data_IF_230453046621
#
_entry.id   IF_230453046621
#
_cell.length_a   1.000
_cell.length_b   1.000
_cell.length_c   1.000
_cell.angle_alpha   90.00
_cell.angle_beta   90.00
_cell.angle_gamma   90.00
#
_symmetry.space_group_name_H-M   'P 1'
#
loop_
_entity.id
_entity.type
_entity.pdbx_description
1 polymer ?
#
# COMPACT_ATOMS: atom_id res chain seq x y z
N UNK A 1 -62.24 19.49 21.81
CA UNK A 1 -62.15 20.94 21.45
C UNK A 1 -61.50 21.09 20.05
N UNK A 2 -62.16 21.65 18.80
CA UNK A 2 -61.30 21.55 17.42
C UNK A 2 -60.68 22.75 17.53
N UNK A 3 -59.58 22.72 16.93
CA UNK A 3 -59.36 24.41 16.56
C UNK A 3 -58.67 24.07 14.81
N UNK A 4 -59.24 24.21 13.64
CA UNK A 4 -59.10 24.13 12.59
C UNK A 4 -58.23 25.96 12.41
N UNK A 5 -57.01 25.59 11.68
CA UNK A 5 -56.72 26.87 11.36
C UNK A 5 -56.45 26.42 9.59
N UNK A 6 -56.65 27.62 8.95
CA UNK A 6 -57.16 27.90 7.39
C UNK A 6 -55.81 28.15 7.16
N UNK A 7 -55.62 27.69 5.75
CA UNK A 7 -54.59 28.04 4.80
C UNK A 7 -55.15 29.33 4.19
N UNK A 8 -54.39 30.33 3.89
CA UNK A 8 -54.39 31.19 2.59
C UNK A 8 -53.50 30.84 1.26
N UNK A 9 -54.11 30.45 0.49
CA UNK A 9 -53.46 30.48 -1.15
C UNK A 9 -52.67 32.13 -1.16
N UNK A 10 -51.66 31.88 -1.52
CA UNK A 10 -51.09 32.79 -2.53
C UNK A 10 -50.78 32.18 -4.17
N UNK A 11 -51.58 32.65 -4.92
CA UNK A 11 -51.37 32.71 -6.36
C UNK A 11 -50.07 33.45 -7.23
N UNK A 12 -49.84 33.04 -8.40
CA UNK A 12 -49.45 33.66 -9.31
C UNK A 12 -47.84 34.07 -9.14
N UNK A 13 -47.27 33.38 -9.98
CA UNK A 13 -46.11 34.15 -11.20
C UNK A 13 -46.12 33.34 -11.85
N UNK A 14 -46.14 33.09 -13.28
CA UNK A 14 -45.26 32.52 -14.43
C UNK A 14 -44.44 33.33 -14.84
N UNK A 15 -43.21 32.79 -14.61
CA UNK A 15 -42.44 33.52 -15.62
C UNK A 15 -41.86 32.54 -16.75
N UNK A 16 -42.14 33.31 -17.59
CA UNK A 16 -41.95 32.66 -19.20
C UNK A 16 -40.62 32.57 -19.33
N UNK A 17 -40.43 31.03 -19.93
CA UNK A 17 -39.66 30.56 -20.32
C UNK A 17 -38.26 30.75 -21.23
N UNK A 18 -36.74 31.15 -21.21
CA UNK A 18 -35.78 31.59 -21.93
C UNK A 18 -34.97 30.15 -22.30
N UNK A 19 -35.46 29.42 -22.70
CA UNK A 19 -34.58 27.69 -22.89
C UNK A 19 -33.11 28.64 -24.04
N UNK A 20 -32.33 28.97 -23.58
CA UNK A 20 -31.01 28.98 -24.73
C UNK A 20 -30.65 27.78 -24.64
N UNK A 21 -30.88 27.43 -25.64
CA UNK A 21 -30.46 25.72 -26.44
C UNK A 21 -29.08 26.31 -26.86
N UNK A 22 -27.71 26.37 -25.75
CA UNK A 22 -26.48 25.82 -26.03
C UNK A 22 -26.62 24.28 -26.83
N UNK A 23 -26.40 24.62 -27.89
CA UNK A 23 -25.77 23.44 -28.52
C UNK A 23 -24.74 22.97 -27.84
N UNK A 24 -24.97 21.37 -27.11
CA UNK A 24 -24.22 20.74 -26.33
C UNK A 24 -22.77 20.28 -27.78
N UNK A 25 -21.73 21.38 -28.05
CA UNK A 25 -20.70 20.87 -28.63
C UNK A 25 -20.01 19.12 -27.76
N UNK A 26 -20.92 18.48 -28.28
CA UNK A 26 -20.00 17.21 -28.18
C UNK A 26 -19.29 16.94 -29.01
N UNK A 27 -17.75 17.60 -28.45
CA UNK A 27 -16.24 17.30 -28.03
C UNK A 27 -16.22 16.06 -27.80
N UNK A 28 -16.70 14.98 -28.46
CA UNK A 28 -15.81 13.90 -28.53
C UNK A 28 -15.29 13.72 -28.75
N UNK A 29 -13.82 14.36 -27.80
CA UNK A 29 -12.18 14.28 -28.65
C UNK A 29 -11.61 12.89 -28.50
N UNK A 30 -11.05 12.25 -29.46
CA UNK A 30 -11.12 10.93 -30.01
C UNK A 30 -9.94 10.92 -28.34
N UNK A 31 -10.32 10.01 -27.23
CA UNK A 31 -9.26 9.61 -26.43
C UNK A 31 -8.13 9.40 -27.11
N UNK A 32 -6.90 10.02 -27.95
CA UNK A 32 -5.82 9.60 -28.37
C UNK A 32 -4.97 9.47 -27.23
N UNK A 33 -4.54 8.35 -27.13
CA UNK A 33 -3.59 7.67 -26.21
C UNK A 33 -3.19 8.30 -24.97
N UNK A 34 -3.23 8.93 -24.36
CA UNK A 34 -2.79 9.55 -23.16
C UNK A 34 -1.68 8.46 -23.19
N UNK A 35 -0.54 8.09 -23.44
CA UNK A 35 0.23 7.05 -23.22
C UNK A 35 0.59 6.61 -21.63
N UNK A 36 0.12 5.99 -20.59
CA UNK A 36 0.43 5.64 -19.56
C UNK A 36 1.75 5.90 -19.64
N UNK A 37 3.01 6.66 -19.42
CA UNK A 37 4.39 6.29 -19.42
C UNK A 37 4.19 5.82 -17.57
N UNK A 38 4.65 4.53 -17.83
CA UNK A 38 4.50 3.56 -16.96
C UNK A 38 6.21 3.45 -16.68
N UNK A 39 6.32 4.25 -15.75
CA UNK A 39 7.61 4.71 -15.85
C UNK A 39 8.28 3.32 -14.43
N UNK A 40 9.36 2.94 -14.36
CA UNK A 40 10.27 2.22 -13.50
C UNK A 40 10.71 2.66 -12.12
N UNK A 41 10.19 2.10 -11.03
CA UNK A 41 10.09 2.47 -9.25
C UNK A 41 10.73 1.50 -8.87
N UNK A 42 12.19 1.81 -7.98
CA UNK A 42 12.67 1.51 -6.95
C UNK A 42 12.46 1.50 -5.65
N UNK A 43 11.90 0.70 -4.95
CA UNK A 43 11.85 0.75 -3.30
C UNK A 43 12.27 -0.01 -2.70
N UNK A 44 13.81 -0.10 -2.02
CA UNK A 44 14.56 -1.25 -1.58
C UNK A 44 14.79 -1.68 -2.48
N UNK A 45 14.54 -2.95 -2.29
CA UNK A 45 15.14 -3.93 -2.95
C UNK A 45 14.01 -3.86 -4.28
N UNK A 46 13.18 -4.11 -3.85
CA UNK A 46 11.82 -3.86 -5.26
C UNK A 46 12.06 -3.44 -6.52
N UNK A 47 12.13 -3.57 -7.67
CA UNK A 47 12.00 -2.93 -9.05
C UNK A 47 10.48 -3.14 -9.41
N UNK A 48 9.67 -2.19 -10.07
CA UNK A 48 8.26 -2.18 -10.33
C UNK A 48 7.94 -1.39 -11.46
N UNK A 49 6.88 -1.53 -11.93
CA UNK A 49 6.26 -0.37 -12.70
C UNK A 49 4.65 0.46 -12.11
N UNK A 50 4.30 0.86 -12.16
CA UNK A 50 3.23 1.03 -11.55
C UNK A 50 2.20 2.32 -12.79
N UNK A 51 1.30 2.38 -13.42
CA UNK A 51 0.30 3.19 -14.23
C UNK A 51 0.14 4.87 -13.66
N UNK A 52 0.67 5.22 -14.09
CA UNK A 52 0.03 6.75 -13.45
C UNK A 52 -1.45 7.31 -13.80
N UNK A 53 -2.42 6.46 -12.84
CA UNK A 53 -3.83 6.67 -12.76
C UNK A 53 -4.54 7.67 -12.02
N UNK A 54 -5.28 8.20 -12.11
CA UNK A 54 -6.05 9.67 -11.58
C UNK A 54 -5.15 10.30 -10.84
N UNK A 55 -4.07 10.87 -11.79
CA UNK A 55 -3.35 12.10 -11.68
C UNK A 55 -2.56 11.97 -11.15
N UNK A 56 -1.89 10.81 -10.25
CA UNK A 56 -1.13 10.38 -9.07
C UNK A 56 0.19 10.56 -9.67
N UNK A 57 1.21 10.62 -8.38
CA UNK A 57 2.25 10.78 -9.13
C UNK A 57 3.51 9.69 -7.67
N UNK A 58 4.49 8.82 -8.47
CA UNK A 58 4.94 7.97 -6.67
C UNK A 58 6.51 8.78 -7.00
N UNK A 59 6.77 8.68 -5.66
CA UNK A 59 7.63 9.61 -5.10
C UNK A 59 8.14 8.40 -3.75
N UNK A 60 9.74 7.98 -4.29
CA UNK A 60 10.86 7.28 -3.45
C UNK A 60 11.36 8.11 -2.19
N UNK A 61 11.86 7.67 -0.94
CA UNK A 61 11.71 8.51 -0.23
C UNK A 61 13.33 7.39 0.45
N UNK A 62 14.57 8.21 -0.40
CA UNK A 62 16.03 7.88 -0.30
C UNK A 62 16.18 7.62 1.30
N UNK A 63 15.96 8.46 2.04
CA UNK A 63 16.20 8.68 3.47
C UNK A 63 15.54 7.74 4.54
N UNK A 64 14.68 7.30 4.29
CA UNK A 64 14.22 6.47 5.11
C UNK A 64 14.63 5.07 5.08
N UNK A 65 14.36 4.70 6.69
CA UNK A 65 14.99 2.89 6.83
C UNK A 65 14.15 2.23 7.69
N UNK A 66 13.42 1.46 6.55
CA UNK A 66 13.84 0.74 5.48
C UNK A 66 13.31 2.37 4.02
N UNK A 67 13.92 1.74 3.24
CA UNK A 67 13.80 3.04 2.15
C UNK A 67 11.97 2.40 1.97
N UNK A 68 11.30 3.33 1.56
CA UNK A 68 9.40 3.75 1.69
C UNK A 68 9.94 4.32 0.16
N UNK A 69 8.56 4.23 -0.11
CA UNK A 69 8.17 5.05 -1.60
C UNK A 69 6.51 5.85 -1.50
N UNK A 70 5.78 6.48 -1.87
CA UNK A 70 4.31 7.40 -1.93
C UNK A 70 3.76 7.30 -3.10
N UNK A 71 2.92 6.78 -3.38
CA UNK A 71 2.01 6.48 -4.16
C UNK A 71 1.20 8.23 -4.00
N UNK A 72 1.23 9.02 -4.05
CA UNK A 72 0.98 10.69 -4.57
C UNK A 72 -0.61 10.92 -4.86
N UNK A 73 -1.47 11.13 -4.03
CA UNK A 73 -2.91 11.72 -4.86
C UNK A 73 -3.39 12.82 -5.09
N UNK A 74 -4.04 13.21 -5.85
CA UNK A 74 -4.47 14.55 -5.39
C UNK A 74 -5.68 14.67 -4.62
N UNK A 75 -5.66 15.34 -3.37
CA UNK A 75 -6.14 15.87 -2.20
C UNK A 75 -7.29 16.64 -2.02
N UNK A 76 -7.84 17.53 -3.65
CA UNK A 76 -8.41 18.41 -4.07
C UNK A 76 -9.31 18.11 -5.08
N UNK A 77 -10.71 18.61 -5.39
CA UNK A 77 -11.32 18.84 -6.65
C UNK A 77 -12.27 17.41 -6.92
N UNK A 78 -13.07 17.28 -7.95
CA UNK A 78 -13.71 15.96 -8.26
C UNK A 78 -12.52 14.56 -8.20
N UNK A 79 -12.03 14.54 -8.01
CA UNK A 79 -10.54 13.27 -8.22
C UNK A 79 -10.10 13.04 -7.24
N UNK A 80 -10.59 13.92 -5.59
CA UNK A 80 -9.76 14.08 -4.83
C UNK A 80 -10.03 12.94 -3.93
N UNK A 81 -8.74 11.91 -3.06
CA UNK A 81 -8.73 11.05 -2.45
C UNK A 81 -9.42 11.00 -0.95
N UNK A 82 -9.34 10.24 -0.41
CA UNK A 82 -9.97 10.13 1.52
C UNK A 82 -8.29 10.68 2.11
N UNK A 83 -7.68 9.70 1.40
CA UNK A 83 -5.86 10.57 1.70
C UNK A 83 -5.10 10.79 0.45
N UNK A 84 -4.43 11.57 0.88
CA UNK A 84 -2.80 12.06 0.15
C UNK A 84 -2.26 10.99 -0.98
N UNK A 85 -2.25 9.97 -0.56
CA UNK A 85 -1.99 8.69 -1.37
C UNK A 85 -1.81 7.53 -0.61
N UNK A 86 -1.13 6.85 -0.40
CA UNK A 86 -0.38 5.41 0.22
C UNK A 86 1.10 5.20 -0.07
N UNK A 87 1.77 4.67 1.09
CA UNK A 87 3.14 4.34 1.46
C UNK A 87 3.29 2.90 1.08
N UNK A 88 4.26 2.57 0.44
CA UNK A 88 4.60 1.26 0.20
C UNK A 88 6.13 1.24 0.50
N UNK A 89 6.37 -0.11 1.19
CA UNK A 89 8.01 -0.52 1.16
C UNK A 89 8.09 -2.09 0.74
N UNK A 90 9.57 -2.36 0.63
CA UNK A 90 9.90 -3.44 0.44
C UNK A 90 10.18 -4.49 1.61
N UNK A 91 10.14 -5.91 1.06
CA UNK A 91 10.10 -6.92 2.41
C UNK A 91 10.43 -7.96 1.33
N UNK A 92 11.39 -9.00 2.18
CA UNK A 92 11.12 -10.13 1.45
C UNK A 92 10.07 -11.12 2.08
N UNK A 93 9.76 -11.93 0.82
CA UNK A 93 8.55 -12.85 0.48
C UNK A 93 8.61 -14.02 1.78
N UNK A 94 9.29 -13.76 2.69
CA UNK A 94 8.68 -14.85 3.42
C UNK A 94 8.03 -14.68 4.56
N UNK A 95 7.26 -15.69 4.91
CA UNK A 95 5.90 -15.55 6.11
C UNK A 95 6.21 -14.95 7.40
N UNK A 96 7.23 -14.48 7.85
CA UNK A 96 7.39 -14.04 8.65
C UNK A 96 7.55 -12.25 8.71
N UNK A 97 7.99 -12.03 7.47
CA UNK A 97 8.15 -10.59 7.29
C UNK A 97 7.29 -10.18 6.27
N UNK A 98 6.39 -10.78 5.33
CA UNK A 98 4.81 -10.35 4.95
C UNK A 98 4.16 -10.36 6.61
N UNK A 99 3.79 -11.22 7.24
CA UNK A 99 3.22 -10.86 8.74
C UNK A 99 3.68 -9.62 9.15
N UNK A 100 4.73 -9.65 9.24
CA UNK A 100 5.15 -8.32 10.35
C UNK A 100 5.05 -7.06 9.53
N UNK A 101 5.00 -7.16 7.94
CA UNK A 101 4.50 -5.82 7.17
C UNK A 101 2.97 -5.27 7.38
N UNK A 102 2.03 -6.56 7.38
CA UNK A 102 1.04 -6.73 7.68
C UNK A 102 0.32 -6.24 8.65
N UNK A 103 0.74 -6.44 9.43
CA UNK A 103 0.48 -6.52 10.87
C UNK A 103 -0.21 -7.69 11.42
N UNK A 104 -0.31 -9.07 10.82
CA UNK A 104 -1.60 -9.65 10.52
C UNK A 104 -1.10 -10.76 9.77
N UNK A 105 -1.77 -12.13 10.87
CA UNK A 105 -1.31 -12.98 9.99
C UNK A 105 -2.61 -13.98 9.30
N UNK A 106 -2.69 -14.65 7.82
CA UNK A 106 -3.84 -15.50 7.63
C UNK A 106 -3.86 -16.99 8.03
N UNK A 107 -4.99 -17.56 8.79
CA UNK A 107 -4.42 -18.77 9.18
C UNK A 107 -5.41 -19.05 9.77
N UNK A 108 -6.44 -20.29 8.62
CA UNK A 108 -7.47 -21.23 8.48
C UNK A 108 -8.56 -20.53 8.34
N UNK A 109 -8.34 -19.42 7.43
CA UNK A 109 -9.68 -18.98 6.98
C UNK A 109 -9.88 -17.58 7.88
N UNK A 110 -9.02 -17.38 8.75
CA UNK A 110 -9.12 -15.91 9.76
C UNK A 110 -7.90 -14.79 9.88
N UNK A 111 -7.86 -13.86 9.56
CA UNK A 111 -7.43 -13.02 10.32
C UNK A 111 -6.70 -12.91 11.64
N UNK A 112 -5.75 -12.94 12.00
CA UNK A 112 -4.86 -12.89 13.05
C UNK A 112 -4.25 -11.59 13.19
N UNK A 113 -4.06 -11.14 14.17
CA UNK A 113 -3.22 -9.64 14.27
C UNK A 113 -2.24 -9.94 15.65
N UNK A 114 -0.85 -9.54 15.50
CA UNK A 114 -0.03 -9.45 16.92
C UNK A 114 -0.68 -9.47 17.98
N UNK A 115 -0.59 -9.96 19.06
CA UNK A 115 -0.86 -9.98 20.64
C UNK A 115 -0.01 -9.11 21.27
N UNK A 116 -0.05 -8.74 22.88
CA UNK A 116 0.60 -7.93 23.57
C UNK A 116 1.92 -8.74 23.71
N UNK A 117 2.81 -7.78 24.07
CA UNK A 117 4.08 -8.41 24.22
C UNK A 117 4.72 -9.60 24.85
N UNK A 118 3.80 -9.85 25.96
CA UNK A 118 3.64 -10.76 26.76
C UNK A 118 2.50 -11.34 27.00
N UNK A 119 2.25 -11.96 26.03
CA UNK A 119 0.55 -12.58 25.48
C UNK A 119 1.24 -13.62 24.68
N UNK A 120 -0.03 -14.33 23.88
CA UNK A 120 -0.03 -15.03 22.27
C UNK A 120 0.65 -14.30 21.74
N UNK A 121 1.13 -15.10 20.63
CA UNK A 121 1.71 -14.25 19.85
C UNK A 121 0.84 -13.85 18.64
N UNK A 122 -0.08 -14.35 18.85
CA UNK A 122 -0.84 -13.84 17.25
C UNK A 122 -2.52 -14.39 17.94
N UNK A 123 -3.15 -12.97 18.41
CA UNK A 123 -5.02 -13.25 18.96
C UNK A 123 -5.89 -12.98 17.68
N UNK A 124 -7.03 -13.46 17.64
CA UNK A 124 -8.41 -12.78 16.57
C UNK A 124 -8.42 -11.56 17.08
N UNK A 125 -8.73 -11.10 15.69
CA UNK A 125 -9.16 -9.56 15.60
C UNK A 125 -10.42 -9.76 16.37
N UNK A 126 -10.57 -7.97 16.97
CA UNK A 126 -11.77 -7.98 18.01
C UNK A 126 -13.01 -7.95 16.85
N UNK A 127 -14.11 -8.55 17.06
CA UNK A 127 -15.34 -8.56 16.56
C UNK A 127 -16.03 -7.24 15.21
N UNK A 128 -15.20 -6.04 16.49
CA UNK A 128 -15.58 -4.81 15.44
C UNK A 128 -14.66 -4.59 14.50
N UNK A 129 -13.41 -5.28 14.69
CA UNK A 129 -12.32 -4.77 13.69
C UNK A 129 -12.77 -5.22 12.15
N UNK A 130 -13.89 -6.21 12.25
CA UNK A 130 -14.94 -6.19 11.10
C UNK A 130 -13.38 -6.83 9.83
N UNK A 131 -12.45 -7.11 10.39
CA UNK A 131 -11.38 -7.72 9.60
C UNK A 131 -12.02 -8.95 8.19
N UNK A 132 -11.57 -8.44 6.97
CA UNK A 132 -11.93 -9.02 5.79
C UNK A 132 -10.81 -8.63 4.59
N UNK A 133 -10.70 -10.07 4.46
CA UNK A 133 -9.68 -10.58 3.41
C UNK A 133 -10.21 -9.78 2.00
N UNK A 134 -9.63 -9.11 0.98
CA UNK A 134 -10.09 -8.00 0.15
C UNK A 134 -8.79 -9.20 -1.06
N UNK A 135 -9.56 -9.92 -2.00
CA UNK A 135 -9.02 -10.40 -3.04
C UNK A 135 -8.41 -9.08 -4.33
N UNK A 136 -6.78 -9.60 -4.56
CA UNK A 136 -5.92 -9.21 -5.40
C UNK A 136 -5.36 -9.98 -5.96
N UNK A 137 -5.14 -9.50 -7.54
CA UNK A 137 -4.39 -10.43 -8.65
C UNK A 137 -3.50 -9.20 -9.65
N UNK A 138 -2.25 -9.58 -9.75
CA UNK A 138 -1.64 -8.44 -10.73
C UNK A 138 -0.92 -9.39 -12.16
N UNK A 139 -0.66 -8.93 -13.00
CA UNK A 139 0.20 -9.76 -13.91
C UNK A 139 0.94 -10.49 -13.57
N UNK A 140 1.83 -10.37 -12.50
CA UNK A 140 3.18 -11.07 -12.37
C UNK A 140 3.41 -11.83 -10.88
N UNK A 141 2.54 -10.89 -10.19
CA UNK A 141 2.39 -11.03 -8.40
C UNK A 141 1.12 -11.70 -7.53
N UNK A 142 0.94 -12.45 -6.82
CA UNK A 142 0.04 -12.56 -6.50
C UNK A 142 -0.25 -11.57 -4.97
N UNK A 143 -1.61 -11.57 -4.62
CA UNK A 143 -1.88 -10.42 -3.38
C UNK A 143 -2.07 -11.14 -2.08
N UNK A 144 -1.34 -10.49 -1.27
CA UNK A 144 -2.28 -10.94 0.22
C UNK A 144 -2.73 -9.55 0.93
N UNK A 145 -4.40 -9.52 0.98
CA UNK A 145 -4.53 -7.94 1.61
C UNK A 145 -5.41 -8.48 2.31
N UNK A 146 -6.31 -7.38 3.27
CA UNK A 146 -7.19 -7.48 4.23
C UNK A 146 -7.44 -5.89 4.53
N UNK A 147 -8.69 -5.68 4.71
CA UNK A 147 -9.29 -4.70 5.80
C UNK A 147 -9.51 -4.67 6.66
N UNK A 148 -9.19 -4.04 8.04
CA UNK A 148 -9.89 -3.93 9.46
C UNK A 148 -10.38 -2.09 9.89
N UNK A 149 -11.26 -2.09 10.85
CA UNK A 149 -11.83 -1.02 11.54
C UNK A 149 -11.06 -0.55 12.37
N UNK A 150 -10.47 1.06 12.54
CA UNK A 150 -10.51 0.89 13.97
C UNK A 150 -10.56 0.62 15.17
N UNK A 151 -10.54 0.45 16.09
CA UNK A 151 -11.54 0.03 17.29
C UNK A 151 -11.38 0.87 18.60
N UNK A 152 -10.30 1.32 18.68
CA UNK A 152 -10.07 2.00 19.55
C UNK A 152 -9.48 4.04 18.91
N UNK A 153 -8.98 4.68 19.89
CA UNK A 153 -9.03 6.28 19.67
C UNK A 153 -10.10 6.85 19.34
N UNK A 154 -10.40 7.95 18.57
CA UNK A 154 -11.29 8.85 18.68
C UNK A 154 -12.26 8.41 17.91
N UNK A 155 -13.41 8.40 17.90
CA UNK A 155 -14.94 7.71 17.21
C UNK A 155 -14.63 8.70 15.68
N UNK A 156 -14.28 9.99 15.44
CA UNK A 156 -14.37 10.88 14.31
C UNK A 156 -13.44 10.54 13.84
N UNK A 157 -12.15 9.84 14.15
CA UNK A 157 -10.86 9.69 13.22
C UNK A 157 -10.48 8.31 13.08
N UNK A 158 -11.78 7.51 13.74
CA UNK A 158 -11.46 6.18 13.05
C UNK A 158 -11.11 5.73 11.48
N UNK A 159 -11.11 5.21 11.32
CA UNK A 159 -11.09 4.56 10.00
C UNK A 159 -10.87 3.18 9.77
N UNK A 160 -11.73 2.61 8.19
CA UNK A 160 -10.92 1.05 7.88
C UNK A 160 -9.74 1.61 7.05
N UNK A 161 -9.05 0.89 7.39
CA UNK A 161 -7.44 0.70 7.09
C UNK A 161 -7.38 -0.30 5.82
N UNK A 162 -6.94 -0.31 4.69
CA UNK A 162 -6.83 -1.25 3.46
C UNK A 162 -5.16 -1.76 3.78
N UNK A 163 -4.70 -2.77 4.46
CA UNK A 163 -3.18 -3.40 3.91
C UNK A 163 -3.03 -4.66 2.72
N UNK A 164 -1.89 -4.32 2.72
CA UNK A 164 -1.48 -5.28 1.37
C UNK A 164 -0.15 -5.59 1.42
N UNK A 165 -0.33 -6.70 0.48
CA UNK A 165 1.55 -6.79 -0.09
C UNK A 165 1.18 -7.77 -1.13
N UNK A 166 2.44 -7.50 -2.17
CA UNK A 166 2.34 -7.96 -3.39
C UNK A 166 3.00 -8.56 -4.17
N UNK A 167 3.32 -9.71 -3.84
CA UNK A 167 4.07 -10.83 -4.07
C UNK A 167 4.86 -11.31 -4.91
N UNK A 168 6.12 -11.43 -5.17
CA UNK A 168 6.66 -11.51 -6.53
C UNK A 168 7.82 -12.29 -6.22
N UNK A 169 7.83 -14.05 -6.48
CA UNK A 169 9.19 -14.56 -5.95
C UNK A 169 9.60 -14.25 -4.79
N UNK A 170 10.84 -14.04 -4.30
CA UNK A 170 11.58 -13.65 -3.00
C UNK A 170 10.85 -12.27 -2.46
N UNK A 171 10.50 -11.40 -3.16
CA UNK A 171 10.21 -10.05 -2.70
C UNK A 171 9.10 -9.34 -2.95
N UNK A 172 8.20 -9.17 -1.79
CA UNK A 172 6.93 -8.47 -1.81
C UNK A 172 7.01 -6.93 -1.36
N UNK A 173 6.04 -6.31 -2.23
CA UNK A 173 5.57 -4.59 -2.14
C UNK A 173 4.47 -4.85 -1.29
N UNK A 174 4.79 -4.38 -0.13
CA UNK A 174 4.46 -4.38 1.03
C UNK A 174 3.62 -2.42 1.67
N UNK A 175 1.77 -2.07 1.93
CA UNK A 175 1.88 -0.91 1.81
C UNK A 175 0.33 -1.29 3.24
N UNK A 176 0.13 0.09 3.73
CA UNK A 176 -1.66 0.72 3.73
C UNK A 176 -2.09 2.03 3.52
N UNK A 177 -3.35 1.97 3.61
CA UNK A 177 -4.35 3.24 3.73
C UNK A 177 -5.26 3.34 3.82
N UNK A 178 -5.68 4.04 4.76
CA UNK A 178 -7.44 4.54 5.21
C UNK A 178 -8.09 4.70 3.89
N UNK A 179 -9.27 3.62 3.72
CA UNK A 179 -9.82 3.56 2.75
C UNK A 179 -11.57 4.27 2.58
N UNK A 180 -11.65 4.43 4.03
CA UNK A 180 -12.98 5.16 5.01
C UNK A 180 -13.22 5.15 5.74
N UNK A 181 -13.83 6.72 6.47
CA UNK A 181 -13.90 7.01 7.49
C UNK A 181 -14.96 6.53 7.93
N UNK A 182 -15.04 5.99 9.49
CA UNK A 182 -16.09 5.36 9.79
C UNK A 182 -17.20 6.17 10.58
N UNK A 183 -17.12 7.50 11.04
CA UNK A 183 -17.62 8.46 11.03
C UNK A 183 -19.10 8.89 10.47
N UNK A 184 -18.38 8.78 8.87
CA UNK A 184 -19.12 8.78 8.04
C UNK A 184 -19.40 7.73 6.70
N UNK A 185 -19.32 6.77 7.35
CA UNK A 185 -20.20 5.49 6.31
C UNK A 185 -20.72 5.57 5.19
N UNK A 186 -21.62 6.43 5.18
CA UNK A 186 -22.22 6.56 3.76
C UNK A 186 -21.85 7.23 2.41
N UNK A 187 -20.41 8.24 2.88
CA UNK A 187 -20.02 8.93 1.66
C UNK A 187 -19.26 8.37 0.96
N UNK A 188 -18.23 7.40 0.63
CA UNK A 188 -17.18 6.70 0.14
C UNK A 188 -16.09 6.09 0.92
N UNK A 189 -15.79 4.86 -0.63
CA UNK A 189 -14.34 4.15 0.10
C UNK A 189 -13.85 4.39 -1.02
N UNK A 190 -12.27 4.33 -0.64
CA UNK A 190 -11.57 4.64 -1.83
C UNK A 190 -10.83 3.47 -2.07
N UNK A 191 -11.39 2.12 -1.61
CA UNK A 191 -10.49 0.91 -1.65
C UNK A 191 -10.24 0.42 -3.40
N UNK A 192 -11.47 0.84 -4.05
CA UNK A 192 -11.80 -0.19 -4.90
C UNK A 192 -10.77 0.91 -6.40
N UNK A 193 -10.62 2.19 -6.15
CA UNK A 193 -9.63 3.06 -6.45
C UNK A 193 -8.37 2.47 -6.25
N UNK A 194 -8.23 2.67 -4.95
CA UNK A 194 -6.83 2.20 -4.38
C UNK A 194 -6.22 0.64 -5.51
N UNK A 195 -7.22 -0.54 -5.98
CA UNK A 195 -6.96 -1.59 -6.01
C UNK A 195 -6.61 -1.22 -7.27
N UNK A 196 -7.79 -0.52 -8.01
CA UNK A 196 -7.51 -0.38 -9.17
C UNK A 196 -5.98 0.47 -9.80
N UNK A 197 -4.92 0.99 -9.00
CA UNK A 197 -4.01 1.59 -8.83
C UNK A 197 -2.44 0.30 -8.81
N UNK A 198 -3.22 -0.62 -7.74
CA UNK A 198 -2.21 -2.16 -7.54
C UNK A 198 -2.11 -2.82 -8.05
N UNK A 199 -3.20 -3.01 -8.83
CA UNK A 199 -3.79 -4.04 -9.24
C UNK A 199 -3.10 -4.69 -11.03
N UNK A 200 -2.47 -3.09 -11.60
CA UNK A 200 -1.64 -3.44 -13.00
C UNK A 200 -0.41 -3.10 -12.61
N UNK A 201 0.13 -2.80 -11.31
CA UNK A 201 1.58 -3.37 -11.03
C UNK A 201 2.19 -4.71 -11.52
N UNK A 202 3.62 -4.01 -11.83
CA UNK A 202 3.92 -5.28 -12.68
C UNK A 202 5.41 -5.16 -12.05
N UNK A 203 6.06 -6.38 -11.57
CA UNK A 203 7.42 -6.47 -11.20
C UNK A 203 8.31 -6.60 -12.27
N UNK A 204 9.16 -5.69 -12.17
CA UNK A 204 10.59 -5.96 -13.07
C UNK A 204 11.56 -6.71 -12.74
N UNK A 205 11.90 -7.76 -13.35
CA UNK A 205 12.96 -8.40 -13.13
C UNK A 205 14.16 -8.08 -13.34
N UNK A 206 15.08 -8.01 -12.48
CA UNK A 206 16.31 -8.02 -12.95
C UNK A 206 17.36 -8.81 -13.29
N UNK A 207 17.59 -9.49 -14.30
CA UNK A 207 18.43 -10.54 -14.89
C UNK A 207 19.32 -11.01 -13.75
N UNK A 208 19.10 -11.96 -13.10
CA UNK A 208 20.10 -12.55 -12.17
C UNK A 208 21.55 -12.87 -12.92
N UNK A 209 22.96 -12.49 -12.95
CA UNK A 209 23.83 -12.62 -13.78
C UNK A 209 24.20 -14.24 -13.84
N UNK A 210 23.94 -14.64 -14.49
CA UNK A 210 24.11 -16.67 -14.81
C UNK A 210 25.80 -16.32 -14.66
N UNK A 211 26.05 -17.19 -13.41
CA UNK A 211 26.81 -18.05 -12.96
C UNK A 211 28.48 -17.31 -14.57
N UNK A 212 29.36 -16.68 -14.75
CA UNK A 212 30.14 -16.54 -15.40
C UNK A 212 31.91 -17.84 -15.52
N UNK A 213 31.09 -18.86 -14.17
CA UNK A 213 31.83 -19.48 -13.41
C UNK A 213 31.50 -21.42 -14.79
N UNK A 214 30.66 -20.91 -15.46
CA UNK A 214 30.81 -22.66 -16.27
C UNK A 214 30.82 -22.83 -17.43
N UNK A 215 32.58 -22.09 -17.75
CA UNK A 215 33.81 -22.52 -18.51
C UNK A 215 35.18 -22.09 -17.99
N UNK A 216 35.55 -23.19 -17.52
CA UNK A 216 36.98 -22.71 -17.17
C UNK A 216 37.13 -24.60 -16.91
N UNK A 217 36.83 -24.87 -17.86
CA UNK A 217 37.12 -26.61 -17.84
C UNK A 217 38.21 -26.34 -18.90
N UNK A 218 39.47 -26.05 -18.71
CA UNK A 218 40.86 -26.43 -19.88
C UNK A 218 42.06 -26.50 -18.87
N UNK A 219 42.23 -27.37 -18.16
CA UNK A 219 43.99 -28.42 -17.89
C UNK A 219 45.06 -27.05 -18.32
N UNK A 220 45.48 -26.95 -16.81
CA UNK A 220 46.92 -27.28 -16.97
C UNK A 220 47.64 -27.19 -15.49
N UNK A 221 47.38 -28.77 -14.60
CA UNK A 221 48.54 -29.07 -14.21
C UNK A 221 50.39 -28.23 -14.30
N UNK A 222 50.70 -27.98 -13.38
CA UNK A 222 52.03 -28.01 -12.65
C UNK A 222 52.12 -27.16 -11.32
N UNK A 223 52.87 -27.87 -10.84
CA UNK A 223 53.42 -27.98 -9.14
C UNK A 223 53.53 -26.41 -8.30
N UNK A 224 53.45 -26.31 -7.53
CA UNK A 224 54.43 -26.73 -6.06
C UNK A 224 53.97 -26.37 -4.76
N UNK A 225 53.99 -27.34 -3.84
CA UNK A 225 54.26 -27.09 -2.57
C UNK A 225 54.74 -25.41 -1.88
N UNK A 226 54.54 -25.05 -1.09
CA UNK A 226 55.29 -24.31 0.07
C UNK A 226 54.33 -23.89 1.02
N UNK A 227 54.52 -23.42 2.93
CA UNK A 227 54.10 -23.12 4.01
C UNK A 227 52.39 -23.18 4.21
N UNK A 228 52.24 -23.93 5.32
CA UNK A 228 52.67 -23.93 6.45
C UNK A 228 52.85 -22.31 7.03
N UNK A 229 51.86 -22.44 8.45
CA UNK A 229 51.47 -21.71 9.65
C UNK A 229 51.26 -20.53 9.47
N UNK A 230 50.11 -20.18 9.68
CA UNK A 230 49.14 -19.26 10.13
C UNK A 230 48.27 -19.54 11.31
N UNK A 231 48.36 -19.66 13.04
CA UNK A 231 47.30 -20.06 13.85
C UNK A 231 47.37 -18.30 14.39
N UNK A 232 46.13 -18.50 14.55
CA UNK A 232 45.51 -17.86 15.60
C UNK A 232 45.05 -16.64 15.34
N UNK A 233 43.65 -15.78 15.22
CA UNK A 233 42.90 -14.83 15.16
C UNK A 233 41.45 -15.01 15.21
N UNK A 234 41.27 -15.19 16.18
CA UNK A 234 40.01 -14.90 17.12
C UNK A 234 39.26 -13.69 16.87
N UNK A 235 38.22 -13.42 15.55
CA UNK A 235 37.82 -11.73 15.78
C UNK A 235 36.96 -11.40 17.51
N UNK A 236 37.50 -10.76 18.09
CA UNK A 236 36.22 -10.22 18.89
C UNK A 236 35.17 -9.57 17.98
N UNK A 237 33.91 -10.05 18.48
CA UNK A 237 33.06 -8.89 18.07
C UNK A 237 32.71 -8.11 19.18
N UNK A 238 32.40 -7.00 18.93
CA UNK A 238 31.77 -5.85 19.54
C UNK A 238 30.74 -6.22 19.75
N UNK A 239 29.92 -6.03 20.97
CA UNK A 239 28.81 -6.24 21.65
C UNK A 239 28.20 -4.71 21.52
N UNK A 240 27.35 -4.86 20.37
CA UNK A 240 26.40 -2.75 20.14
C UNK A 240 25.00 -3.25 20.96
N UNK A 241 25.04 -2.47 22.16
CA UNK A 241 23.80 -2.18 23.08
C UNK A 241 23.35 -1.05 22.17
N UNK A 242 22.52 -1.59 21.54
CA UNK A 242 21.15 -1.15 21.10
C UNK A 242 20.26 -0.24 21.62
N UNK A 243 20.25 0.71 22.25
CA UNK A 243 19.75 1.81 23.14
C UNK A 243 18.53 2.14 22.58
N UNK A 244 17.10 1.49 22.90
CA UNK A 244 16.07 2.00 21.94
C UNK A 244 15.78 3.43 22.73
N UNK A 245 15.95 4.38 21.70
CA UNK A 245 15.03 5.59 22.03
C UNK A 245 13.08 5.58 21.66
N UNK A 246 12.58 5.72 22.76
CA UNK A 246 11.33 6.07 23.29
C UNK A 246 10.93 7.55 22.80
N UNK A 247 10.22 7.40 21.58
CA UNK A 247 9.93 8.85 21.29
C UNK A 247 8.74 8.90 21.97
N UNK A 248 8.67 9.87 23.15
CA UNK A 248 7.16 10.48 23.63
C UNK A 248 6.95 10.88 22.73
N UNK A 249 5.49 10.60 22.30
CA UNK A 249 5.22 11.99 21.52
C UNK A 249 4.25 12.90 22.42
N UNK A 250 4.68 13.89 22.74
CA UNK A 250 3.95 15.36 22.86
C UNK A 250 2.15 15.62 22.77
N UNK A 251 1.64 15.63 23.99
CA UNK A 251 0.40 15.89 23.55
C UNK A 251 0.05 17.59 23.79
N UNK A 252 -0.03 18.04 22.38
CA UNK A 252 -1.19 19.62 22.71
C UNK A 252 -2.29 19.62 22.27
#
# INVERSE_FOLDING_TARGET
MKKLILCPCVAGMAAAQYFSTAAAQDFAQPLTGRTSTTAEHVVGSCRFSIANMFDGHFEAFDGSSPVQGGYLLPMTGPKAFLTDGFGIFCVDASEERITSALNARYVAGKWLRHGPVNGPEFIQFEKQANARTVPMKGANWTGMAYTDDDTTGDERQRTRVFHFCLIHKSRALCGNTPVTWLADRKTRSDLDRIKAILEPVEFVDTPTPVDANAISGVTTFFDRQNNRDDENRTPRIPIQHQIFHESTFGRS
#
